data_IF_404848084103
#
_entry.id   IF_404848084103
#
_cell.length_a   1.000
_cell.length_b   1.000
_cell.length_c   1.000
_cell.angle_alpha   90.00
_cell.angle_beta   90.00
_cell.angle_gamma   90.00
#
_symmetry.space_group_name_H-M   'P 1'
#
loop_
_entity.id
_entity.type
_entity.pdbx_description
1 polymer ?
#
# COMPACT_ATOMS: atom_id res chain seq x y z
N UNK A 1 -0.65 -14.38 20.70
CA UNK A 1 -0.02 -12.95 20.14
C UNK A 1 -0.94 -13.46 18.64
N UNK A 2 -2.64 -13.42 18.37
CA UNK A 2 -3.05 -13.60 17.57
C UNK A 2 -2.76 -12.95 16.00
N UNK A 3 -1.75 -13.67 15.38
CA UNK A 3 -1.51 -12.82 13.72
C UNK A 3 -2.78 -12.61 12.86
N UNK A 4 -3.43 -13.05 13.06
CA UNK A 4 -5.00 -13.11 12.50
C UNK A 4 -5.75 -11.95 13.28
N UNK A 5 -6.04 -11.19 12.12
CA UNK A 5 -7.48 -10.03 12.49
C UNK A 5 -8.82 -10.46 12.87
N UNK A 6 -9.54 -10.24 13.37
CA UNK A 6 -10.60 -10.93 13.96
C UNK A 6 -11.25 -11.04 13.01
N UNK A 7 -12.37 -11.82 12.49
CA UNK A 7 -13.59 -11.95 11.92
C UNK A 7 -14.28 -9.96 11.33
N UNK A 8 -14.24 -9.51 12.58
CA UNK A 8 -14.82 -8.41 12.05
C UNK A 8 -13.80 -7.27 11.38
N UNK A 9 -12.48 -7.47 12.03
CA UNK A 9 -11.55 -6.60 11.81
C UNK A 9 -11.13 -6.81 10.16
N UNK A 10 -11.33 -7.76 9.75
CA UNK A 10 -11.52 -8.28 8.26
C UNK A 10 -12.43 -7.81 7.85
N UNK A 11 -13.34 -8.00 7.83
CA UNK A 11 -14.56 -7.35 7.02
C UNK A 11 -14.82 -6.16 7.05
N UNK A 12 -14.02 -5.36 8.15
CA UNK A 12 -13.74 -4.08 8.48
C UNK A 12 -12.75 -3.91 7.07
N UNK A 13 -11.85 -4.17 7.36
CA UNK A 13 -10.80 -3.81 6.12
C UNK A 13 -10.73 -4.22 4.86
N UNK A 14 -11.42 -5.10 4.46
CA UNK A 14 -12.40 -5.22 3.16
C UNK A 14 -13.20 -4.39 2.97
N UNK A 15 -14.00 -3.87 3.58
CA UNK A 15 -15.16 -3.08 3.70
C UNK A 15 -14.30 -1.63 3.24
N UNK A 16 -13.15 -1.03 3.77
CA UNK A 16 -12.58 0.23 3.49
C UNK A 16 -11.90 0.27 2.25
N UNK A 17 -11.02 -1.09 2.04
CA UNK A 17 -10.38 -1.21 0.79
C UNK A 17 -11.45 -0.94 -0.51
N UNK A 18 -12.88 -1.70 -0.48
CA UNK A 18 -13.53 -1.69 -1.77
C UNK A 18 -14.17 -0.36 -1.38
N UNK A 19 -14.71 0.40 -0.30
CA UNK A 19 -15.27 2.04 -0.31
C UNK A 19 -14.07 2.84 -0.46
N UNK A 20 -12.43 3.00 -0.63
CA UNK A 20 -11.98 3.43 -1.26
C UNK A 20 -11.65 3.36 -3.11
N UNK A 21 -11.46 2.25 -3.48
CA UNK A 21 -11.61 1.54 -4.83
C UNK A 21 -12.71 1.73 -5.66
N UNK A 22 -14.06 1.76 -5.08
CA UNK A 22 -15.45 1.57 -6.43
C UNK A 22 -16.20 2.74 -5.27
N UNK A 23 -16.04 3.27 -4.23
CA UNK A 23 -17.09 4.66 -4.28
C UNK A 23 -15.83 5.18 -3.83
N UNK A 24 -14.69 5.71 -3.94
CA UNK A 24 -13.93 7.57 -3.22
C UNK A 24 -14.66 8.27 -2.96
N UNK A 25 -15.35 8.94 -4.10
CA UNK A 25 -16.14 10.42 -3.54
C UNK A 25 -17.31 9.65 -2.27
N UNK A 26 -18.25 9.01 -1.83
CA UNK A 26 -18.44 8.80 -0.92
C UNK A 26 -17.52 8.14 0.29
N UNK A 27 -16.48 7.97 0.31
CA UNK A 27 -15.67 7.12 1.29
C UNK A 27 -14.79 8.16 2.53
N UNK A 28 -14.72 8.86 1.01
CA UNK A 28 -13.81 10.23 1.53
C UNK A 28 -13.78 10.64 2.81
N UNK A 29 -15.28 11.44 3.10
CA UNK A 29 -15.86 12.10 3.97
C UNK A 29 -15.78 11.31 4.86
N UNK A 30 -16.04 9.74 5.08
CA UNK A 30 -16.37 8.85 6.01
C UNK A 30 -14.61 8.64 6.70
N UNK A 31 -13.71 8.82 6.00
CA UNK A 31 -12.59 8.81 6.50
C UNK A 31 -12.07 9.95 6.99
N UNK A 32 -12.57 11.27 6.98
CA UNK A 32 -12.37 12.24 7.10
C UNK A 32 -12.58 12.38 8.41
N UNK A 33 -14.10 11.76 8.77
CA UNK A 33 -14.74 12.42 9.63
C UNK A 33 -14.30 11.55 10.90
N UNK A 34 -13.84 10.37 10.74
CA UNK A 34 -13.46 9.34 11.70
C UNK A 34 -12.18 9.45 12.36
N UNK A 35 -12.14 9.81 13.62
CA UNK A 35 -10.83 9.56 15.05
C UNK A 35 -10.86 8.66 14.32
N UNK A 36 -9.08 9.00 14.49
CA UNK A 36 -8.31 7.65 13.76
C UNK A 36 -6.16 8.41 14.39
N UNK A 37 -5.53 7.49 14.87
CA UNK A 37 -4.20 7.85 14.74
C UNK A 37 -3.42 7.23 13.84
N UNK A 38 -1.96 8.03 13.92
CA UNK A 38 -1.47 7.15 12.66
C UNK A 38 -0.77 5.31 13.39
N UNK A 39 -1.15 5.46 14.77
CA UNK A 39 -0.84 3.83 15.16
C UNK A 39 -1.77 3.15 14.47
N UNK A 40 -2.72 3.52 14.77
CA UNK A 40 -4.34 2.83 14.62
C UNK A 40 -4.38 2.29 12.69
N UNK A 41 -3.82 3.43 12.13
CA UNK A 41 -3.87 3.34 10.84
C UNK A 41 -2.78 2.42 10.26
N UNK A 42 -1.96 2.33 10.97
CA UNK A 42 -0.41 1.53 10.69
C UNK A 42 -1.02 -0.14 10.58
N UNK A 43 -1.59 -0.03 12.07
CA UNK A 43 -1.63 -1.52 12.72
C UNK A 43 -2.40 -2.24 12.43
N UNK A 44 -3.76 -1.48 11.22
CA UNK A 44 -5.13 -1.48 11.04
C UNK A 44 -5.51 -1.72 9.90
N UNK A 45 -4.28 -1.16 8.91
CA UNK A 45 -4.47 -1.15 7.34
C UNK A 45 -3.72 -1.44 6.74
N UNK A 46 -2.36 -0.58 7.06
CA UNK A 46 -1.35 -0.45 6.20
C UNK A 46 -0.06 -1.37 6.28
N UNK A 47 0.30 -1.75 7.90
CA UNK A 47 0.64 -3.67 7.79
C UNK A 47 0.60 -4.46 7.09
N UNK A 48 -0.85 -4.59 6.75
CA UNK A 48 -1.55 -5.46 5.74
C UNK A 48 -1.23 -5.00 4.26
N UNK A 49 -2.05 -3.79 3.71
CA UNK A 49 -2.15 -3.72 2.31
C UNK A 49 -0.52 -3.84 1.51
N UNK A 50 0.54 -3.36 2.64
CA UNK A 50 1.96 -3.25 1.85
C UNK A 50 2.68 -4.35 2.25
N UNK A 51 2.16 -5.25 2.63
CA UNK A 51 2.40 -6.79 2.73
C UNK A 51 2.23 -7.63 1.41
N UNK A 52 1.25 -6.89 0.70
CA UNK A 52 0.62 -7.90 -0.83
C UNK A 52 1.77 -7.47 -1.85
N UNK A 53 2.26 -6.86 -1.84
CA UNK A 53 3.49 -6.40 -3.04
C UNK A 53 4.48 -7.48 -2.57
N UNK A 54 4.60 -7.46 -1.75
CA UNK A 54 5.99 -7.96 -0.50
C UNK A 54 6.03 -9.33 -0.88
N UNK A 55 5.17 -9.79 -0.59
CA UNK A 55 4.98 -11.28 -0.70
C UNK A 55 5.14 -11.81 -1.87
N UNK A 56 4.00 -11.05 -2.74
CA UNK A 56 4.08 -11.50 -4.17
C UNK A 56 5.13 -11.25 -4.98
N UNK A 57 5.80 -10.12 -4.87
CA UNK A 57 7.57 -10.02 -5.41
C UNK A 57 8.42 -10.77 -5.21
N UNK A 58 8.08 -11.17 -3.62
CA UNK A 58 9.57 -12.61 -3.06
C UNK A 58 8.80 -13.50 -3.21
N UNK A 59 7.39 -14.20 -3.20
CA UNK A 59 6.80 -15.68 -4.01
C UNK A 59 7.16 -15.90 -5.49
N UNK A 60 7.60 -14.53 -6.20
CA UNK A 60 7.22 -14.53 -7.97
C UNK A 60 8.77 -14.89 -8.08
N UNK A 61 9.94 -14.16 -7.25
CA UNK A 61 11.64 -14.27 -7.36
C UNK A 61 12.05 -15.10 -6.96
N UNK A 62 11.50 -16.06 -6.12
CA UNK A 62 11.78 -17.91 -5.87
C UNK A 62 11.33 -18.63 -6.73
N UNK A 63 10.15 -18.86 -7.65
CA UNK A 63 9.83 -19.57 -8.26
C UNK A 63 9.94 -19.37 -9.45
N UNK A 64 9.70 -17.92 -9.97
CA UNK A 64 10.48 -17.94 -11.46
C UNK A 64 11.36 -17.32 -11.91
N UNK A 65 12.20 -16.71 -11.01
CA UNK A 65 12.99 -16.02 -11.16
C UNK A 65 13.26 -14.59 -11.70
N UNK A 66 14.05 -13.93 -12.10
CA UNK A 66 14.65 -12.89 -13.13
C UNK A 66 14.79 -13.15 -14.40
N UNK A 67 14.01 -12.46 -15.00
CA UNK A 67 14.43 -12.50 -16.62
C UNK A 67 15.10 -11.23 -17.33
N UNK A 68 15.80 -11.40 -17.81
CA UNK A 68 16.00 -10.15 -18.70
C UNK A 68 17.48 -10.92 -20.06
N UNK A 69 16.77 -10.66 -21.18
CA UNK A 69 17.52 -10.83 -22.32
C UNK A 69 18.20 -12.47 -22.99
N UNK A 70 17.18 -13.35 -21.94
CA UNK A 70 17.18 -14.76 -22.32
C UNK A 70 18.08 -14.95 -20.91
N UNK A 71 18.38 -14.77 -20.00
CA UNK A 71 19.38 -14.82 -19.01
C UNK A 71 18.48 -15.16 -18.05
N UNK A 72 18.03 -15.64 -17.06
CA UNK A 72 17.38 -16.06 -15.99
C UNK A 72 17.86 -16.59 -14.74
N UNK A 73 17.89 -15.16 -13.75
CA UNK A 73 18.74 -15.14 -12.43
C UNK A 73 17.57 -15.35 -11.49
N UNK A 74 18.03 -16.42 -10.44
CA UNK A 74 17.34 -16.92 -9.37
C UNK A 74 18.24 -16.36 -8.00
N UNK A 75 17.38 -15.73 -7.05
CA UNK A 75 17.92 -15.17 -6.22
C UNK A 75 18.08 -16.33 -4.95
N UNK A 76 19.03 -16.27 -4.16
CA UNK A 76 18.74 -16.93 -3.07
C UNK A 76 18.13 -16.87 -2.35
N UNK A 77 17.30 -17.82 -1.12
CA UNK A 77 16.43 -17.87 -0.36
C UNK A 77 16.31 -16.60 0.55
N UNK A 78 17.75 -16.29 1.24
CA UNK A 78 18.36 -15.57 2.04
C UNK A 78 18.25 -14.66 1.48
N UNK A 79 18.92 -13.80 0.06
CA UNK A 79 18.77 -13.15 -0.65
C UNK A 79 17.65 -12.27 -1.01
N UNK A 80 16.46 -13.23 -1.29
CA UNK A 80 15.17 -12.96 -1.37
C UNK A 80 14.58 -12.44 -0.10
N UNK A 81 14.91 -13.03 1.04
CA UNK A 81 14.13 -12.72 1.98
C UNK A 81 14.13 -11.91 2.68
N UNK A 82 16.19 -10.90 2.48
CA UNK A 82 16.23 -9.99 2.82
C UNK A 82 16.09 -8.68 1.95
N UNK A 83 15.70 -8.51 0.62
CA UNK A 83 15.13 -7.83 -0.07
C UNK A 83 13.36 -7.39 0.49
N UNK A 84 12.86 -8.73 0.53
CA UNK A 84 11.59 -8.17 1.17
C UNK A 84 11.63 -7.81 2.42
N UNK A 85 12.53 -8.31 3.28
CA UNK A 85 12.49 -7.37 4.54
C UNK A 85 12.51 -5.74 4.71
N UNK A 86 13.79 -5.85 3.80
CA UNK A 86 13.99 -4.30 3.35
C UNK A 86 12.80 -3.36 2.47
N UNK A 87 12.51 -4.03 1.62
CA UNK A 87 11.57 -3.27 0.77
C UNK A 87 10.37 -2.80 1.81
N UNK A 88 9.66 -4.10 2.45
CA UNK A 88 8.60 -3.63 3.17
C UNK A 88 9.05 -2.62 4.39
N UNK A 89 9.59 -2.55 5.07
CA UNK A 89 10.52 -1.38 5.83
C UNK A 89 10.62 -0.31 4.68
N UNK A 90 11.13 0.14 3.96
CA UNK A 90 11.06 1.03 3.53
C UNK A 90 9.72 1.94 2.73
N UNK A 91 8.33 0.65 2.43
CA UNK A 91 7.46 0.95 1.82
C UNK A 91 6.44 1.84 3.37
N UNK A 92 6.72 0.59 4.32
CA UNK A 92 6.18 1.35 5.37
C UNK A 92 6.63 3.05 5.58
N UNK A 93 8.04 2.59 6.02
CA UNK A 93 8.65 4.31 6.10
C UNK A 93 7.89 5.44 5.32
N UNK A 94 8.09 4.68 3.69
CA UNK A 94 7.87 5.87 2.70
C UNK A 94 6.33 5.94 2.90
N UNK A 95 5.37 5.67 3.36
CA UNK A 95 4.30 6.33 3.49
C UNK A 95 4.16 6.47 4.78
N UNK A 96 4.87 6.79 5.71
CA UNK A 96 5.23 8.24 6.40
C UNK A 96 5.60 9.46 5.94
N UNK A 97 6.75 9.02 5.08
CA UNK A 97 7.44 10.11 4.42
C UNK A 97 6.27 11.17 3.40
N UNK A 98 6.24 10.55 2.94
CA UNK A 98 4.47 11.05 1.84
C UNK A 98 3.61 11.59 2.58
N UNK A 99 3.17 11.40 3.91
CA UNK A 99 2.23 12.04 4.92
C UNK A 99 2.86 13.35 4.94
N UNK A 100 3.99 13.18 5.41
CA UNK A 100 5.05 14.80 5.57
C UNK A 100 4.85 15.51 4.97
N UNK A 101 5.02 15.16 3.32
CA UNK A 101 5.13 15.81 1.76
C UNK A 101 4.12 16.44 1.49
N UNK A 102 2.68 15.36 2.20
CA UNK A 102 1.27 16.16 1.88
C UNK A 102 1.02 16.92 2.82
N UNK A 103 0.88 16.93 4.26
CA UNK A 103 1.52 17.98 4.97
C UNK A 103 2.08 19.30 5.38
N UNK A 104 3.19 19.34 4.81
CA UNK A 104 4.15 20.47 3.98
C UNK A 104 3.51 21.06 3.34
N UNK A 105 2.76 20.61 1.79
CA UNK A 105 2.36 20.66 1.03
C UNK A 105 0.36 21.39 1.08
N UNK A 106 0.33 20.95 2.29
CA UNK A 106 -1.56 21.58 2.55
C UNK A 106 -1.67 23.06 1.99
N UNK A 107 -0.56 23.53 2.91
CA UNK A 107 -0.97 25.52 3.02
C UNK A 107 -0.75 25.81 1.51
N UNK A 108 0.01 25.21 0.56
CA UNK A 108 -0.10 25.99 -0.79
C UNK A 108 -1.15 25.41 -1.53
N UNK A 109 -2.14 24.65 -1.08
CA UNK A 109 -3.53 24.01 -1.80
C UNK A 109 -4.22 24.97 -1.42
N UNK A 110 -4.30 25.76 -0.07
CA UNK A 110 -5.18 26.17 0.47
C UNK A 110 -6.19 25.56 1.44
N UNK A 111 -5.40 24.28 2.03
CA UNK A 111 -5.33 23.60 3.16
C UNK A 111 -4.27 23.97 4.77
N UNK A 112 -5.36 22.93 5.25
CA UNK A 112 -4.45 23.51 6.93
C UNK A 112 -3.67 22.16 7.31
N UNK A 113 -2.40 22.44 7.94
CA UNK A 113 -1.88 21.05 8.38
C UNK A 113 -2.67 20.51 9.06
N UNK A 114 -2.35 19.14 8.96
CA UNK A 114 -3.39 18.22 9.91
C UNK A 114 -2.42 16.83 9.82
N UNK A 115 -1.79 16.34 10.47
CA UNK A 115 -0.53 15.38 10.33
C UNK A 115 -1.48 14.02 10.18
N UNK A 116 -2.47 13.67 10.88
CA UNK A 116 -3.71 12.77 11.14
C UNK A 116 -4.25 12.60 9.18
N UNK A 117 -4.83 14.08 9.01
CA UNK A 117 -4.99 14.08 7.54
C UNK A 117 -4.41 13.64 6.56
N UNK A 118 -3.43 14.23 6.63
CA UNK A 118 -2.37 13.79 5.87
C UNK A 118 -1.93 12.41 5.86
N UNK A 119 -1.75 11.71 6.75
CA UNK A 119 -1.83 10.37 7.26
C UNK A 119 -2.50 9.91 6.82
N UNK A 120 -3.66 9.59 6.64
CA UNK A 120 -4.56 9.19 5.98
C UNK A 120 -4.71 9.57 4.58
N UNK A 121 -4.56 10.31 4.03
CA UNK A 121 -4.26 10.78 2.85
C UNK A 121 -3.39 9.71 1.74
N UNK A 122 -2.01 9.98 2.62
CA UNK A 122 -1.11 8.91 1.93
C UNK A 122 -1.27 7.34 2.48
N UNK A 123 -2.20 6.82 3.23
CA UNK A 123 -2.43 5.85 3.59
C UNK A 123 -3.40 4.73 2.67
N UNK A 124 -4.35 5.41 2.64
CA UNK A 124 -5.83 5.37 1.84
C UNK A 124 -5.65 5.72 0.48
N UNK A 125 -4.94 6.52 -0.42
CA UNK A 125 -4.50 6.91 -1.85
C UNK A 125 -3.64 5.63 -2.17
N UNK A 126 -3.07 4.81 -1.16
CA UNK A 126 -1.63 3.75 -1.91
C UNK A 126 -2.42 2.51 -1.62
N UNK A 127 -3.62 2.44 -1.88
CA UNK A 127 -4.75 1.33 -1.62
C UNK A 127 -4.21 0.65 -2.89
N UNK A 128 -4.86 0.73 -3.61
CA UNK A 128 -4.86 0.72 -5.43
C UNK A 128 -3.24 0.25 -5.85
N UNK A 129 -2.26 0.44 -5.67
CA UNK A 129 -0.69 0.65 -5.81
C UNK A 129 -0.51 -1.20 -5.16
N UNK A 130 -0.88 -0.94 -3.47
CA UNK A 130 -0.46 -2.26 -3.37
C UNK A 130 -1.18 -3.31 -4.01
N UNK A 131 -2.38 -3.03 -4.01
CA UNK A 131 -3.48 -4.38 -4.29
C UNK A 131 -2.99 -4.53 -6.01
N UNK A 132 -2.49 -3.50 -7.16
CA UNK A 132 -1.91 -3.91 -7.94
C UNK A 132 -0.35 -4.35 -7.93
N UNK A 133 0.07 -4.51 -6.83
CA UNK A 133 1.29 -5.89 -6.83
C UNK A 133 1.41 -6.86 -6.61
N UNK A 134 0.00 -7.49 -6.59
CA UNK A 134 -0.70 -9.18 -6.92
C UNK A 134 -0.35 -9.33 -8.24
N UNK A 135 -0.18 -8.33 -9.22
CA UNK A 135 0.57 -8.82 -10.53
C UNK A 135 2.16 -9.30 -10.87
N UNK A 136 2.87 -8.62 -9.72
CA UNK A 136 4.57 -8.76 -9.44
C UNK A 136 4.83 -10.39 -9.13
N UNK A 137 3.94 -11.40 -8.90
CA UNK A 137 3.78 -12.82 -8.80
C UNK A 137 4.39 -13.63 -9.71
N UNK A 138 3.61 -12.86 -11.08
CA UNK A 138 3.73 -14.02 -12.32
C UNK A 138 4.90 -13.14 -13.29
N UNK A 139 5.92 -13.16 -13.64
CA UNK A 139 6.70 -12.66 -14.82
C UNK A 139 5.92 -12.26 -15.96
N UNK A 140 5.48 -11.44 -15.95
CA UNK A 140 4.70 -11.55 -17.66
C UNK A 140 3.66 -10.36 -17.08
N UNK A 141 2.97 -10.56 -15.95
CA UNK A 141 2.09 -9.64 -15.77
C UNK A 141 2.44 -8.55 -15.07
N UNK A 142 3.48 -8.29 -14.41
CA UNK A 142 3.79 -7.05 -13.82
C UNK A 142 3.80 -5.33 -14.61
N UNK A 143 3.30 -5.66 -15.86
CA UNK A 143 3.01 -4.53 -16.78
C UNK A 143 1.37 -4.15 -16.03
N UNK A 144 0.69 -4.85 -16.10
CA UNK A 144 -0.71 -4.83 -15.46
C UNK A 144 -0.76 -3.79 -13.93
N UNK A 145 0.51 -4.15 -12.97
CA UNK A 145 0.68 -3.20 -12.24
C UNK A 145 0.75 -1.12 -12.65
N UNK A 146 0.28 -0.90 -13.66
CA UNK A 146 0.11 0.10 -13.97
C UNK A 146 -1.18 0.75 -13.62
N UNK A 147 -2.12 -0.38 -13.57
CA UNK A 147 -3.41 0.02 -12.38
C UNK A 147 -3.41 0.87 -11.07
N UNK A 148 -2.26 0.47 -10.50
CA UNK A 148 -2.17 0.97 -9.48
C UNK A 148 -1.89 3.10 -9.20
N UNK A 149 -2.01 2.96 -10.74
CA UNK A 149 -1.93 4.63 -11.28
C UNK A 149 -3.25 5.30 -10.72
N UNK A 150 -4.43 4.55 -10.54
CA UNK A 150 -5.47 4.68 -10.33
C UNK A 150 -5.45 5.44 -8.67
N UNK A 151 -4.23 5.33 -7.73
CA UNK A 151 -3.79 5.68 -6.59
C UNK A 151 -3.60 7.03 -6.59
N UNK A 152 -3.10 7.68 -7.74
CA UNK A 152 -3.28 9.02 -7.84
C UNK A 152 -4.07 9.82 -8.52
N UNK A 153 -5.16 9.24 -9.00
CA UNK A 153 -7.04 9.90 -9.04
C UNK A 153 -7.19 9.55 -7.46
N UNK A 154 -7.24 8.78 -6.92
CA UNK A 154 -7.49 8.76 -5.58
C UNK A 154 -7.28 9.80 -3.96
N UNK A 155 -5.68 10.62 -4.68
CA UNK A 155 -5.35 11.66 -4.24
C UNK A 155 -6.52 12.86 -4.40
N UNK A 156 -6.62 12.83 -5.87
CA UNK A 156 -7.14 13.55 -5.83
C UNK A 156 -9.13 13.84 -6.00
N UNK A 157 -9.71 12.81 -5.59
CA UNK A 157 -11.13 13.18 -5.93
C UNK A 157 -11.44 12.83 -4.19
#
# INVERSE_FOLDING_TARGET
MDLVPSPEARSALLARVQGILLKPKAEWPKIAAEPATIGSIYSGYVVYLAAVPVLCALIGSLVFGYGFAGVTYRPSIAGALTTAVVQYALQLGGIYVFALIIDGLAPRFGGQKDNISAFKLAAYAATASWLAGVFTLVPGLGFISILGLYSLYLLYT
#
